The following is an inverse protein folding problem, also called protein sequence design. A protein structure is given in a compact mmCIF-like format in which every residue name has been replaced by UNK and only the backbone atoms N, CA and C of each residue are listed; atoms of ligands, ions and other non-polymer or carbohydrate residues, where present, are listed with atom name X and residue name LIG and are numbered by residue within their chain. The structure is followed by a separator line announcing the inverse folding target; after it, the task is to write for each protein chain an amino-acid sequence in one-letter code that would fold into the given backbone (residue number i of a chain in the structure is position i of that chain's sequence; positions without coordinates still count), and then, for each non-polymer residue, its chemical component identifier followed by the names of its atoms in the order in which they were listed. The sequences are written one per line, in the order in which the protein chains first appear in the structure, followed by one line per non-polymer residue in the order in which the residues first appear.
data_IF_227758545123
#
_entry.id   IF_227758545123
#
_cell.length_a   1.000
_cell.length_b   1.000
_cell.length_c   1.000
_cell.angle_alpha   90.00
_cell.angle_beta   90.00
_cell.angle_gamma   90.00
#
_symmetry.space_group_name_H-M   'P 1'
#
loop_
_entity.id
_entity.type
_entity.pdbx_description
1 polymer ?
#
# COMPACT_ATOMS: atom_id res chain seq x y z
N UNK A 1 -34.82 3.88 -12.93
CA UNK A 1 -34.01 2.81 -13.48
C UNK A 1 -34.29 2.52 -15.33
N UNK A 2 -33.55 3.96 -15.41
CA UNK A 2 -33.89 3.87 -17.46
C UNK A 2 -32.59 3.98 -18.20
N UNK A 3 -31.57 3.98 -17.49
CA UNK A 3 -30.19 4.31 -17.81
C UNK A 3 -29.20 3.77 -17.17
N UNK A 4 -29.30 2.44 -17.34
CA UNK A 4 -28.78 1.60 -16.62
C UNK A 4 -27.86 0.78 -17.84
N UNK A 5 -26.77 0.21 -18.41
CA UNK A 5 -26.32 -0.32 -19.62
C UNK A 5 -26.59 -1.53 -18.99
N UNK A 6 -27.32 -2.57 -19.82
CA UNK A 6 -28.23 -3.84 -19.22
C UNK A 6 -26.93 -4.81 -19.99
N UNK A 7 -26.68 -5.64 -19.44
CA UNK A 7 -25.32 -6.96 -19.40
C UNK A 7 -24.02 -6.79 -18.79
N UNK A 8 -23.81 -6.55 -17.85
CA UNK A 8 -22.39 -6.89 -17.20
C UNK A 8 -22.10 -8.53 -17.68
N UNK A 9 -22.21 -8.81 -18.95
CA UNK A 9 -21.93 -10.07 -19.15
C UNK A 9 -20.58 -10.68 -18.70
N UNK A 10 -20.46 -12.06 -17.52
CA UNK A 10 -20.18 -12.32 -17.78
C UNK A 10 -18.51 -12.16 -16.94
N UNK A 11 -18.30 -11.18 -16.82
CA UNK A 11 -16.86 -10.26 -16.41
C UNK A 11 -17.32 -9.79 -14.95
N UNK A 12 -16.50 -11.00 -13.99
CA UNK A 12 -16.44 -10.33 -12.27
C UNK A 12 -16.17 -9.62 -12.18
N UNK A 13 -16.29 -8.57 -11.31
CA UNK A 13 -16.10 -7.65 -10.59
C UNK A 13 -14.55 -7.38 -10.83
N UNK A 14 -13.74 -8.08 -10.41
CA UNK A 14 -12.09 -8.16 -10.47
C UNK A 14 -11.67 -7.55 -12.03
N UNK A 15 -12.48 -8.14 -13.00
CA UNK A 15 -11.67 -7.76 -14.29
C UNK A 15 -11.81 -6.62 -14.83
N UNK A 16 -13.11 -6.02 -14.40
CA UNK A 16 -12.81 -4.52 -14.54
C UNK A 16 -12.12 -3.97 -13.53
N UNK A 17 -11.88 -4.13 -12.19
CA UNK A 17 -10.84 -3.13 -11.21
C UNK A 17 -9.26 -2.94 -12.22
N UNK A 18 -9.18 -4.90 -12.45
CA UNK A 18 -7.95 -4.93 -13.36
C UNK A 18 -7.08 -4.67 -14.20
N UNK A 19 -8.26 -3.66 -15.25
CA UNK A 19 -8.61 -3.15 -16.43
C UNK A 19 -8.92 -1.73 -16.05
N UNK A 20 -8.98 -1.27 -15.27
CA UNK A 20 -9.40 0.36 -15.48
C UNK A 20 -8.44 0.87 -14.78
N UNK A 21 -8.50 0.17 -13.29
CA UNK A 21 -7.28 1.10 -11.83
C UNK A 21 -5.83 -0.07 -12.57
N UNK A 22 -5.61 -0.82 -13.39
CA UNK A 22 -4.39 -1.59 -13.08
C UNK A 22 -3.72 -2.39 -11.80
N UNK A 23 -4.90 -2.81 -11.41
CA UNK A 23 -4.44 -3.56 -9.95
C UNK A 23 -4.07 -4.64 -10.40
N UNK A 24 -2.72 -5.07 -10.38
CA UNK A 24 -1.65 -6.18 -10.50
C UNK A 24 -2.09 -6.43 -9.21
N UNK A 25 -2.47 -7.91 -9.15
CA UNK A 25 -2.28 -8.39 -7.39
C UNK A 25 -1.32 -8.91 -6.86
N UNK A 26 0.17 -9.14 -8.16
CA UNK A 26 1.80 -9.02 -7.46
C UNK A 26 2.35 -7.70 -6.89
N UNK A 27 1.84 -6.54 -7.00
CA UNK A 27 1.98 -5.27 -6.76
C UNK A 27 1.37 -5.29 -5.47
N UNK A 28 0.21 -5.91 -4.72
CA UNK A 28 0.07 -5.64 -3.49
C UNK A 28 0.99 -5.82 -2.82
N UNK A 29 1.24 -6.69 -2.09
CA UNK A 29 2.33 -7.26 -1.80
C UNK A 29 3.81 -6.27 -1.62
N UNK A 30 4.29 -5.74 -3.00
CA UNK A 30 5.21 -5.01 -2.83
C UNK A 30 4.93 -3.77 -2.59
N UNK A 31 3.86 -2.93 -2.36
CA UNK A 31 3.41 -1.92 -2.18
C UNK A 31 3.29 -2.05 -0.71
N UNK A 32 2.94 -2.89 0.06
CA UNK A 32 2.72 -3.50 1.42
C UNK A 32 3.97 -3.50 2.24
N UNK A 33 4.68 -4.10 1.42
CA UNK A 33 6.20 -4.51 1.68
C UNK A 33 6.86 -2.67 1.33
N UNK A 34 7.00 -1.62 0.65
CA UNK A 34 7.45 -0.83 0.59
C UNK A 34 7.02 0.12 1.98
N UNK A 35 5.47 0.20 2.59
CA UNK A 35 4.89 0.79 3.43
C UNK A 35 5.69 0.50 4.81
N UNK A 36 5.49 -0.79 5.01
CA UNK A 36 6.10 -1.43 6.09
C UNK A 36 7.73 -0.78 6.35
N UNK A 37 8.70 -1.17 5.21
CA UNK A 37 10.02 -0.55 5.10
C UNK A 37 10.28 0.97 4.92
N UNK A 38 9.28 1.71 5.27
CA UNK A 38 9.44 2.91 5.65
C UNK A 38 9.17 3.00 6.80
N UNK A 39 8.15 2.54 7.36
CA UNK A 39 8.23 2.38 8.94
C UNK A 39 8.90 2.23 9.72
N UNK A 40 9.45 0.80 9.46
CA UNK A 40 10.70 0.39 9.67
C UNK A 40 11.92 1.22 10.15
N UNK A 41 12.05 1.44 8.65
CA UNK A 41 13.06 3.09 8.41
C UNK A 41 13.24 4.11 9.26
N UNK A 42 11.84 4.43 9.80
CA UNK A 42 11.74 5.79 10.32
C UNK A 42 12.09 5.55 11.66
N UNK A 43 11.46 4.08 12.33
CA UNK A 43 11.47 3.77 13.59
C UNK A 43 12.82 3.85 13.97
N UNK A 44 13.77 2.60 13.42
CA UNK A 44 15.44 2.62 13.60
C UNK A 44 15.98 3.57 13.05
N UNK A 45 15.72 4.90 12.78
CA UNK A 45 16.03 6.52 12.63
C UNK A 45 15.86 7.37 14.07
N UNK A 46 14.36 7.04 14.21
CA UNK A 46 14.15 7.67 15.36
C UNK A 46 14.83 7.15 17.10
N UNK A 47 15.10 5.57 16.83
CA UNK A 47 15.83 4.86 18.18
C UNK A 47 17.28 5.25 17.95
N UNK A 48 17.92 5.41 16.68
CA UNK A 48 19.18 6.15 16.77
C UNK A 48 19.32 7.31 17.39
N UNK A 49 18.27 8.31 16.63
CA UNK A 49 18.38 9.95 16.90
C UNK A 49 18.60 9.73 19.12
N UNK A 50 16.91 9.16 19.58
CA UNK A 50 17.07 8.68 20.85
C UNK A 50 18.45 8.35 21.73
N UNK A 51 18.93 6.98 20.93
CA UNK A 51 20.27 7.02 21.16
C UNK A 51 21.05 8.19 21.34
N UNK A 52 21.72 8.56 20.33
CA UNK A 52 22.61 9.82 20.02
C UNK A 52 22.27 10.67 21.50
N UNK A 53 20.98 11.02 21.69
CA UNK A 53 20.62 12.26 22.77
C UNK A 53 20.83 11.82 23.77
N UNK A 54 20.58 10.35 24.25
CA UNK A 54 20.63 10.33 25.33
C UNK A 54 22.14 9.52 25.87
N UNK A 55 22.96 9.18 24.94
CA UNK A 55 24.72 9.43 25.04
C UNK A 55 25.12 10.79 25.51
N UNK A 56 24.67 11.93 24.87
CA UNK A 56 24.91 13.09 25.23
C UNK A 56 24.69 14.07 26.41
N UNK A 57 23.53 13.46 27.39
CA UNK A 57 23.19 13.71 28.69
C UNK A 57 23.94 12.74 29.42
N UNK A 58 24.62 12.05 29.12
CA UNK A 58 25.23 11.36 30.09
C UNK A 58 26.92 11.53 30.54
#
# INVERSE_FOLDING_TARGET
MANAPATIGHTTLKQYTESYYGFKYDEIAQNFGIVLGCIALFRVWGLLALRFVNHQKR
#
